data_IF_767019336792
#
_entry.id   IF_767019336792
#
_cell.length_a   1.000
_cell.length_b   1.000
_cell.length_c   1.000
_cell.angle_alpha   90.00
_cell.angle_beta   90.00
_cell.angle_gamma   90.00
#
_symmetry.space_group_name_H-M   'P 1'
#
loop_
_entity.id
_entity.type
_entity.pdbx_description
1 polymer ?
#
# COMPACT_ATOMS: atom_id res chain seq x y z
N UNK A 1 63.32 47.16 -31.77
CA UNK A 1 62.26 47.31 -30.24
C UNK A 1 60.91 47.12 -30.82
N UNK A 2 60.85 45.74 -30.82
CA UNK A 2 60.07 45.34 -31.40
C UNK A 2 58.79 44.50 -30.09
N UNK A 3 57.45 44.96 -30.47
CA UNK A 3 56.56 44.22 -29.71
C UNK A 3 56.28 43.12 -30.27
N UNK A 4 55.79 41.80 -29.46
CA UNK A 4 55.40 40.52 -30.80
C UNK A 4 53.91 40.40 -30.32
N UNK A 5 53.14 40.34 -31.57
CA UNK A 5 52.15 40.12 -32.55
C UNK A 5 51.41 39.24 -31.30
N UNK A 6 50.05 39.39 -30.99
CA UNK A 6 48.72 38.73 -30.48
C UNK A 6 48.39 37.46 -31.65
N UNK A 7 48.57 36.49 -31.70
CA UNK A 7 48.57 35.38 -32.24
C UNK A 7 47.08 34.73 -31.64
N UNK A 8 45.62 35.01 -32.60
CA UNK A 8 44.49 34.72 -31.72
C UNK A 8 44.63 32.73 -32.55
N UNK A 9 44.33 32.42 -31.60
CA UNK A 9 43.63 30.90 -31.34
C UNK A 9 42.26 30.82 -31.35
N UNK A 10 41.81 30.36 -32.82
CA UNK A 10 40.33 29.81 -33.47
C UNK A 10 39.97 28.35 -32.73
N UNK A 11 39.70 28.13 -31.10
CA UNK A 11 39.02 27.16 -31.48
C UNK A 11 37.93 26.82 -32.32
N UNK A 12 37.60 26.03 -32.96
CA UNK A 12 36.42 25.64 -33.77
C UNK A 12 35.64 24.56 -32.30
N UNK A 13 34.32 24.97 -32.04
CA UNK A 13 33.48 24.22 -31.58
C UNK A 13 32.99 23.49 -32.63
N UNK A 14 33.22 22.05 -32.31
CA UNK A 14 32.12 21.43 -33.57
C UNK A 14 31.58 21.00 -32.30
N UNK A 15 29.98 21.50 -32.77
CA UNK A 15 28.48 21.35 -31.67
C UNK A 15 28.18 19.98 -32.80
N UNK A 16 28.45 19.04 -31.86
CA UNK A 16 27.43 17.32 -32.34
C UNK A 16 25.87 18.08 -31.62
N UNK A 17 25.16 17.49 -33.39
CA UNK A 17 23.80 17.21 -32.39
C UNK A 17 23.44 16.31 -31.44
N UNK A 18 23.25 17.07 -29.89
CA UNK A 18 22.96 16.16 -28.83
C UNK A 18 21.61 15.56 -29.00
N UNK A 19 20.99 14.56 -29.45
CA UNK A 19 19.54 13.70 -30.17
C UNK A 19 19.09 13.60 -28.82
N UNK A 20 18.48 14.50 -28.20
CA UNK A 20 17.63 13.97 -27.24
C UNK A 20 16.44 13.35 -27.65
N UNK A 21 16.27 11.77 -27.79
CA UNK A 21 15.24 10.83 -28.14
C UNK A 21 13.88 11.15 -26.87
N UNK A 22 13.10 12.60 -27.49
CA UNK A 22 12.41 12.36 -26.91
C UNK A 22 11.89 10.93 -27.05
N UNK A 23 11.30 10.35 -26.52
CA UNK A 23 10.34 9.14 -26.38
C UNK A 23 9.01 9.80 -26.00
N UNK A 24 8.58 10.54 -26.86
CA UNK A 24 6.96 10.26 -27.02
C UNK A 24 6.68 9.58 -27.02
N UNK A 25 6.21 8.66 -25.25
CA UNK A 25 4.98 7.91 -25.11
C UNK A 25 4.09 8.12 -25.46
N UNK A 26 2.95 6.76 -26.25
CA UNK A 26 1.76 7.98 -26.47
C UNK A 26 0.84 7.75 -25.46
N UNK A 27 0.25 8.58 -25.27
CA UNK A 27 -0.32 8.75 -23.45
C UNK A 27 -1.24 7.40 -22.88
N UNK A 28 -0.74 7.16 -22.15
CA UNK A 28 -0.89 5.84 -21.26
C UNK A 28 -2.26 5.93 -21.16
N UNK A 29 -2.85 5.17 -21.80
CA UNK A 29 -4.48 4.98 -21.40
C UNK A 29 -5.14 4.40 -20.45
N UNK A 30 -5.58 4.88 -19.40
CA UNK A 30 -6.11 4.15 -18.11
C UNK A 30 -7.27 3.13 -18.67
N UNK A 31 -6.79 1.92 -17.59
CA UNK A 31 -7.53 0.86 -18.13
C UNK A 31 -8.52 0.67 -16.84
N UNK A 32 -9.82 0.05 -16.87
CA UNK A 32 -11.16 0.33 -15.96
C UNK A 32 -10.97 -1.41 -15.74
N UNK A 33 -11.90 -1.14 -14.54
CA UNK A 33 -12.90 -2.56 -14.09
C UNK A 33 -13.79 -2.09 -13.62
N UNK A 34 -14.74 -3.26 -13.40
CA UNK A 34 -16.13 -2.66 -12.24
C UNK A 34 -15.68 -3.47 -11.11
N UNK A 35 -15.65 -2.61 -10.39
CA UNK A 35 -15.35 -2.99 -8.51
C UNK A 35 -16.72 -3.86 -7.74
N UNK A 36 -16.39 -5.14 -8.39
CA UNK A 36 -17.61 -6.18 -8.05
C UNK A 36 -18.59 -6.03 -8.12
N UNK A 37 -19.61 -5.71 -7.54
CA UNK A 37 -21.10 -6.24 -7.89
C UNK A 37 -21.58 -4.19 -7.57
N UNK A 38 -20.81 -3.36 -7.26
CA UNK A 38 -21.22 -2.31 -7.12
C UNK A 38 -21.20 -1.74 -7.84
N UNK A 39 -21.14 -1.60 -9.26
CA UNK A 39 -21.44 -1.25 -10.39
C UNK A 39 -20.41 0.22 -10.73
N UNK A 40 -19.25 0.50 -9.81
CA UNK A 40 -18.49 1.51 -9.88
C UNK A 40 -17.59 0.99 -10.86
N UNK A 41 -17.13 1.56 -12.00
CA UNK A 41 -16.16 1.44 -12.68
C UNK A 41 -14.52 2.08 -11.91
N UNK A 42 -13.68 1.41 -11.54
CA UNK A 42 -12.39 1.93 -10.90
C UNK A 42 -11.36 1.68 -12.19
N UNK A 43 -10.20 2.52 -12.03
CA UNK A 43 -8.81 2.74 -13.14
C UNK A 43 -8.38 1.22 -12.13
N UNK A 44 -7.53 0.40 -13.16
CA UNK A 44 -7.22 -0.47 -12.50
C UNK A 44 -5.89 -0.31 -11.37
N UNK A 45 -5.03 1.01 -11.46
CA UNK A 45 -4.43 1.79 -10.43
C UNK A 45 -4.84 2.61 -9.84
N UNK A 46 -5.16 2.85 -9.08
CA UNK A 46 -5.61 4.02 -8.11
C UNK A 46 -4.59 4.71 -7.62
N UNK A 47 -4.74 5.39 -6.14
CA UNK A 47 -4.18 6.33 -5.90
C UNK A 47 -4.06 6.11 -4.34
N UNK A 48 -3.23 5.59 -4.13
CA UNK A 48 -2.85 5.65 -2.16
C UNK A 48 -1.74 6.98 -2.08
N UNK A 49 -2.52 7.62 -0.88
CA UNK A 49 -1.89 9.02 -0.43
C UNK A 49 -1.11 9.40 0.49
N UNK A 50 -0.87 7.91 1.26
CA UNK A 50 0.06 8.02 2.62
C UNK A 50 1.27 8.36 1.92
N UNK A 51 1.67 9.73 3.02
CA UNK A 51 3.13 10.40 3.07
C UNK A 51 3.49 10.87 1.41
N UNK A 52 1.94 11.55 1.10
CA UNK A 52 1.89 12.52 -0.25
C UNK A 52 1.90 13.55 0.64
N UNK A 53 2.75 14.74 0.15
CA UNK A 53 2.94 15.90 0.20
C UNK A 53 2.19 17.36 -1.08
N UNK A 54 2.74 16.86 -2.06
CA UNK A 54 2.30 17.33 -2.93
C UNK A 54 1.01 17.41 -3.74
N UNK A 55 0.06 18.33 -3.65
CA UNK A 55 -1.59 18.47 -3.92
C UNK A 55 -1.74 18.08 -5.36
N UNK A 56 -0.55 18.40 -6.31
CA UNK A 56 -0.64 18.81 -7.57
C UNK A 56 -0.58 17.18 -7.80
N UNK A 57 0.11 16.41 -7.46
CA UNK A 57 0.19 14.84 -7.59
C UNK A 57 -1.55 14.22 -7.76
N UNK A 58 -2.27 14.23 -7.19
CA UNK A 58 -3.55 14.17 -7.15
C UNK A 58 -4.23 14.48 -8.53
N UNK A 59 -4.14 15.78 -8.87
CA UNK A 59 -5.00 16.22 -9.72
C UNK A 59 -4.12 15.89 -11.53
N UNK A 60 -2.76 15.50 -11.45
CA UNK A 60 -1.73 15.00 -11.95
C UNK A 60 -2.70 13.09 -12.49
N UNK A 61 -2.82 12.70 -11.57
CA UNK A 61 -3.23 11.47 -11.01
C UNK A 61 -4.65 11.18 -12.42
N UNK A 62 -5.70 12.34 -11.98
CA UNK A 62 -7.23 12.70 -12.47
C UNK A 62 -6.84 12.66 -13.92
N UNK A 63 -5.38 13.45 -14.36
CA UNK A 63 -5.35 14.07 -15.47
C UNK A 63 -4.67 12.45 -16.70
N UNK A 64 -4.21 11.57 -15.73
CA UNK A 64 -3.47 10.29 -16.78
C UNK A 64 -4.93 9.28 -16.21
N UNK A 65 -5.97 9.80 -15.76
CA UNK A 65 -7.26 8.73 -15.75
C UNK A 65 -7.45 8.25 -14.37
N UNK A 66 -6.52 8.34 -13.33
CA UNK A 66 -6.93 8.01 -11.90
C UNK A 66 -7.93 7.97 -11.72
N UNK A 67 -9.14 7.70 -11.34
CA UNK A 67 -9.94 7.38 -10.63
C UNK A 67 -10.75 7.24 -9.14
N UNK A 68 -9.71 6.13 -9.13
CA UNK A 68 -9.89 5.58 -7.30
C UNK A 68 -9.02 6.12 -6.51
N UNK A 69 -8.96 7.16 -5.33
CA UNK A 69 -8.48 7.67 -4.73
C UNK A 69 -8.46 7.25 -2.85
N UNK A 70 -7.49 6.75 -2.55
CA UNK A 70 -7.71 5.74 -1.17
C UNK A 70 -6.53 6.82 0.10
N UNK A 71 -7.18 7.05 0.82
CA UNK A 71 -6.69 7.72 2.35
C UNK A 71 -7.07 7.11 3.17
N UNK A 72 -6.91 7.62 4.68
CA UNK A 72 -6.91 6.96 5.86
C UNK A 72 -7.13 8.39 6.70
N UNK A 73 -8.03 8.12 7.91
CA UNK A 73 -8.26 9.69 9.22
C UNK A 73 -6.75 9.96 10.06
N UNK A 74 -5.83 8.51 9.86
CA UNK A 74 -4.90 8.91 10.56
C UNK A 74 -3.53 8.87 9.51
N UNK A 75 -3.77 9.25 8.44
CA UNK A 75 -2.45 9.63 7.31
C UNK A 75 -2.10 11.12 7.77
N UNK A 76 -1.34 11.25 7.87
CA UNK A 76 -0.60 12.48 8.87
C UNK A 76 -1.55 13.37 9.62
N UNK A 77 -2.29 13.20 10.56
CA UNK A 77 -2.99 13.13 11.49
C UNK A 77 -3.81 13.99 10.72
N UNK A 78 -4.71 13.09 9.50
CA UNK A 78 -5.79 13.97 8.85
C UNK A 78 -4.79 15.25 7.40
N UNK A 79 -3.82 14.98 7.53
CA UNK A 79 -3.75 16.16 6.34
C UNK A 79 -3.92 15.55 5.04
N UNK A 80 -3.71 14.30 4.93
CA UNK A 80 -4.26 13.70 3.88
C UNK A 80 -5.15 13.56 3.89
N UNK A 81 -6.29 13.33 4.36
CA UNK A 81 -7.81 13.66 4.08
C UNK A 81 -7.98 15.16 3.89
N UNK A 82 -7.55 16.21 4.29
CA UNK A 82 -7.92 17.77 3.40
C UNK A 82 -7.20 17.78 2.37
N UNK A 83 -6.05 17.64 2.22
CA UNK A 83 -5.53 17.77 0.96
C UNK A 83 -6.11 16.80 -0.28
N UNK A 84 -6.65 15.80 -0.26
CA UNK A 84 -7.44 15.27 -1.47
C UNK A 84 -8.74 15.82 -1.59
N UNK A 85 -9.13 16.05 -0.16
CA UNK A 85 -10.67 16.98 0.09
C UNK A 85 -10.47 18.55 -1.28
N UNK A 86 -9.66 18.83 -1.36
CA UNK A 86 -9.37 19.75 -1.51
C UNK A 86 -9.06 19.76 -3.22
N UNK A 87 -7.95 18.64 -3.39
CA UNK A 87 -7.66 18.43 -4.73
C UNK A 87 -8.63 17.96 -5.80
N UNK A 88 -9.69 17.05 -4.95
CA UNK A 88 -10.69 16.92 -5.45
C UNK A 88 -12.63 17.02 -5.89
N UNK A 89 -12.17 18.30 -4.78
CA UNK A 89 -13.29 19.07 -5.22
C UNK A 89 -14.17 19.53 -6.26
N UNK A 90 -13.21 20.07 -7.43
CA UNK A 90 -13.91 20.53 -8.41
C UNK A 90 -14.20 18.85 -9.29
N UNK A 91 -13.74 17.83 -9.02
CA UNK A 91 -13.74 16.48 -9.78
C UNK A 91 -14.80 15.70 -8.69
N UNK A 92 -15.39 16.00 -7.84
CA UNK A 92 -15.60 14.83 -7.19
C UNK A 92 -16.58 14.07 -7.43
N UNK A 93 -17.43 14.52 -8.48
CA UNK A 93 -18.30 13.42 -9.21
C UNK A 93 -17.72 12.31 -10.41
N UNK A 94 -15.85 12.48 -10.47
CA UNK A 94 -15.44 11.53 -11.47
C UNK A 94 -14.89 10.78 -10.91
N UNK A 95 -14.74 11.01 -9.54
CA UNK A 95 -13.80 9.76 -8.72
C UNK A 95 -14.01 9.03 -7.72
N UNK A 96 -14.20 8.07 -7.46
CA UNK A 96 -14.44 7.11 -6.26
C UNK A 96 -13.38 7.19 -5.03
N UNK A 97 -13.83 8.00 -4.01
CA UNK A 97 -13.30 8.58 -2.98
C UNK A 97 -13.41 7.97 -1.88
N UNK A 98 -12.32 7.42 -1.54
CA UNK A 98 -12.13 6.46 0.04
C UNK A 98 -11.32 6.78 1.10
N UNK A 99 -11.78 6.53 2.25
CA UNK A 99 -11.16 6.42 3.44
C UNK A 99 -11.67 5.04 4.58
N UNK A 100 -10.93 5.98 5.29
CA UNK A 100 -11.22 4.94 6.57
C UNK A 100 -10.54 5.54 7.89
N UNK A 101 -11.56 4.60 8.98
CA UNK A 101 -11.13 4.89 10.77
C UNK A 101 -10.53 3.67 11.15
N UNK A 102 -9.58 3.52 11.94
CA UNK A 102 -8.75 2.84 12.82
C UNK A 102 -9.50 2.75 14.38
N UNK A 103 -10.78 3.20 14.04
CA UNK A 103 -11.68 3.22 15.03
C UNK A 103 -11.77 1.30 15.98
N UNK A 104 -11.90 1.63 17.43
CA UNK A 104 -11.95 0.37 18.43
C UNK A 104 -13.14 -0.05 18.83
N UNK A 105 -14.31 1.10 18.86
CA UNK A 105 -15.59 0.95 19.10
C UNK A 105 -16.72 1.72 17.57
N UNK A 106 -18.08 1.37 17.68
CA UNK A 106 -18.74 2.40 17.12
C UNK A 106 -19.02 3.68 16.71
N UNK A 107 -19.04 4.19 18.53
CA UNK A 107 -19.16 5.61 18.59
C UNK A 107 -17.51 6.40 17.83
N UNK A 108 -16.44 5.52 18.29
CA UNK A 108 -15.23 6.20 17.71
C UNK A 108 -15.42 6.66 15.58
N UNK A 109 -15.80 5.51 15.36
CA UNK A 109 -16.17 4.58 14.08
C UNK A 109 -16.72 6.65 13.25
N UNK A 110 -18.24 6.29 14.18
CA UNK A 110 -18.82 7.62 13.82
C UNK A 110 -18.28 8.49 13.24
N UNK A 111 -17.61 9.02 14.97
CA UNK A 111 -16.93 10.67 15.32
C UNK A 111 -16.10 10.94 14.07
N UNK A 112 -15.33 9.82 13.51
CA UNK A 112 -14.03 9.44 12.59
C UNK A 112 -14.33 9.85 11.18
N UNK A 113 -15.44 9.78 10.93
CA UNK A 113 -16.44 9.78 9.85
C UNK A 113 -16.58 10.90 9.48
N UNK A 114 -17.71 11.31 10.62
CA UNK A 114 -18.24 12.97 10.76
C UNK A 114 -16.94 14.05 10.37
N UNK A 115 -16.07 13.59 11.08
CA UNK A 115 -14.94 14.31 11.25
C UNK A 115 -13.94 14.05 9.90
N UNK A 116 -14.01 13.56 9.20
CA UNK A 116 -13.00 13.46 7.83
C UNK A 116 -14.22 13.87 6.63
N UNK A 117 -15.12 13.28 6.89
CA UNK A 117 -16.33 14.23 6.08
C UNK A 117 -16.07 15.68 5.92
N UNK A 118 -16.17 16.33 7.19
CA UNK A 118 -15.86 17.64 7.36
C UNK A 118 -14.74 18.41 7.06
N UNK A 119 -13.50 17.95 7.48
CA UNK A 119 -12.47 17.80 6.93
C UNK A 119 -12.30 17.65 5.41
N UNK A 120 -12.61 16.91 4.83
CA UNK A 120 -12.56 16.74 3.17
C UNK A 120 -13.41 17.94 2.41
N UNK A 121 -14.44 18.32 2.95
CA UNK A 121 -15.37 19.40 2.49
C UNK A 121 -16.29 18.65 1.45
N UNK A 122 -16.27 17.26 1.87
CA UNK A 122 -17.08 16.24 0.99
C UNK A 122 -18.87 15.57 1.81
N UNK A 123 -19.45 15.80 1.12
CA UNK A 123 -21.05 15.12 1.75
C UNK A 123 -20.82 13.87 1.84
N UNK A 124 -20.01 13.36 1.23
CA UNK A 124 -20.37 11.40 0.93
C UNK A 124 -18.78 10.99 0.66
N UNK A 125 -18.69 9.91 1.34
CA UNK A 125 -17.46 9.02 0.72
C UNK A 125 -18.20 7.97 0.08
N UNK A 126 -17.52 7.80 -1.02
CA UNK A 126 -17.95 6.66 -1.95
C UNK A 126 -17.75 4.81 -1.31
N UNK A 127 -16.56 4.66 -0.22
CA UNK A 127 -16.18 3.57 -0.15
C UNK A 127 -15.41 3.86 1.78
N UNK A 128 -16.30 3.81 2.83
CA UNK A 128 -15.45 3.72 3.77
C UNK A 128 -15.31 2.91 4.64
N UNK A 129 -14.14 2.28 5.02
CA UNK A 129 -13.41 1.15 5.52
C UNK A 129 -13.51 1.18 7.09
N UNK A 130 -13.82 0.07 7.74
CA UNK A 130 -13.71 -0.26 9.09
C UNK A 130 -12.00 -1.06 8.51
N UNK A 131 -11.25 -0.34 9.60
CA UNK A 131 -9.92 0.02 8.94
C UNK A 131 -9.19 -1.23 9.89
N UNK A 132 -8.51 -1.83 9.05
CA UNK A 132 -7.01 -2.46 9.57
C UNK A 132 -7.33 -3.64 10.62
N UNK A 133 -8.07 -4.18 10.28
CA UNK A 133 -9.30 -5.20 11.10
C UNK A 133 -8.65 -6.64 10.83
N UNK A 134 -7.47 -7.73 12.04
CA UNK A 134 -6.81 -8.70 11.68
C UNK A 134 -7.69 -9.83 12.70
N UNK A 135 -8.67 -9.79 13.20
CA UNK A 135 -9.32 -10.30 14.02
C UNK A 135 -10.64 -9.61 13.96
N UNK A 136 -11.71 -10.75 13.86
CA UNK A 136 -13.54 -10.64 13.20
C UNK A 136 -13.45 -10.16 15.06
N UNK A 137 -13.03 -10.56 15.77
CA UNK A 137 -13.28 -9.90 17.76
C UNK A 137 -13.24 -8.39 17.55
N UNK A 138 -12.29 -7.94 16.64
CA UNK A 138 -12.62 -6.52 17.08
C UNK A 138 -13.17 -5.64 16.18
N UNK A 139 -14.27 -6.29 15.48
CA UNK A 139 -15.35 -6.06 14.91
C UNK A 139 -16.63 -6.21 15.64
N UNK A 140 -17.22 -5.61 16.36
CA UNK A 140 -18.30 -5.36 17.24
C UNK A 140 -19.90 -5.49 16.38
N UNK A 141 -20.95 -6.31 16.57
CA UNK A 141 -21.94 -5.92 15.88
C UNK A 141 -22.55 -4.23 15.82
N UNK A 142 -22.26 -3.88 16.67
CA UNK A 142 -22.34 -2.19 17.03
C UNK A 142 -21.70 -1.46 16.12
N UNK A 143 -20.58 -1.63 15.58
CA UNK A 143 -19.74 -1.06 14.81
C UNK A 143 -20.16 -1.08 13.30
N UNK A 144 -20.61 -2.76 12.54
CA UNK A 144 -21.77 -2.96 11.41
C UNK A 144 -22.86 -2.11 11.67
N UNK A 145 -23.33 -2.04 12.68
CA UNK A 145 -25.01 -1.00 12.50
C UNK A 145 -24.21 -0.15 12.10
N UNK A 146 -23.15 0.89 12.86
CA UNK A 146 -22.99 2.29 13.13
C UNK A 146 -22.47 2.50 11.31
N UNK A 147 -22.01 1.42 10.72
CA UNK A 147 -21.63 1.83 8.91
C UNK A 147 -22.50 1.18 8.17
N UNK A 148 -24.03 0.30 8.95
CA UNK A 148 -24.73 0.41 8.14
C UNK A 148 -25.82 1.82 8.11
N UNK A 149 -25.78 2.48 9.54
CA UNK A 149 -26.53 3.90 9.37
C UNK A 149 -25.98 4.71 8.73
N UNK A 150 -24.59 5.03 8.46
CA UNK A 150 -23.91 5.60 7.78
C UNK A 150 -23.98 5.71 6.50
N UNK A 151 -24.34 4.52 6.15
CA UNK A 151 -24.66 4.02 4.29
C UNK A 151 -26.11 4.98 4.52
N UNK A 152 -26.51 4.55 5.38
CA UNK A 152 -28.52 5.02 5.18
C UNK A 152 -28.94 6.15 5.03
N UNK A 153 -27.51 6.84 6.00
CA UNK A 153 -27.55 8.61 6.31
C UNK A 153 -27.54 8.92 4.67
N UNK A 154 -26.68 8.17 3.84
CA UNK A 154 -25.60 8.73 2.86
C UNK A 154 -24.91 9.48 3.03
N UNK A 155 -23.92 9.42 4.01
CA UNK A 155 -22.68 9.58 4.22
C UNK A 155 -21.31 8.71 3.56
N UNK A 156 -21.96 7.26 3.56
CA UNK A 156 -20.90 6.46 2.75
C UNK A 156 -22.04 6.18 1.54
N UNK A 157 -21.38 5.12 0.51
CA UNK A 157 -22.02 4.80 -0.34
C UNK A 157 -21.97 3.21 -0.34
N UNK A 158 -20.96 2.83 -0.23
CA UNK A 158 -20.13 1.29 -0.04
C UNK A 158 -19.61 1.30 1.55
N UNK A 159 -19.95 0.24 1.68
CA UNK A 159 -18.96 -0.58 3.65
C UNK A 159 -18.12 -1.28 3.40
N UNK A 160 -16.96 -1.17 3.80
CA UNK A 160 -15.51 -1.31 3.30
C UNK A 160 -15.26 -2.19 4.86
N UNK A 161 -14.50 -3.29 4.45
CA UNK A 161 -13.48 -4.04 5.29
C UNK A 161 -12.21 -3.71 5.16
N UNK A 162 -11.43 -3.22 5.87
CA UNK A 162 -9.71 -3.49 5.13
C UNK A 162 -9.07 -4.15 6.80
N UNK A 163 -8.30 -5.55 5.60
CA UNK A 163 -8.01 -6.13 6.61
C UNK A 163 -6.15 -6.60 6.19
N UNK A 164 -5.48 -7.41 7.16
CA UNK A 164 -4.13 -7.55 6.67
C UNK A 164 -3.73 -9.13 6.50
N UNK A 165 -5.11 -9.77 6.72
CA UNK A 165 -5.37 -11.19 7.47
C UNK A 165 -6.83 -11.74 6.71
N UNK A 166 -6.60 -11.48 5.38
CA UNK A 166 -8.07 -11.79 4.46
C UNK A 166 -8.91 -13.30 5.44
N UNK A 167 -7.95 -14.55 5.54
CA UNK A 167 -8.74 -15.26 5.91
C UNK A 167 -8.83 -15.55 7.38
N UNK A 168 -8.18 -14.41 8.16
CA UNK A 168 -8.81 -14.49 10.00
C UNK A 168 -10.37 -13.97 9.56
N UNK A 169 -10.46 -13.14 8.62
CA UNK A 169 -11.92 -12.45 8.49
C UNK A 169 -13.00 -13.10 7.70
N UNK A 170 -12.68 -14.49 7.37
CA UNK A 170 -13.83 -15.15 6.44
C UNK A 170 -14.88 -15.11 7.41
N UNK A 171 -14.79 -15.82 8.52
CA UNK A 171 -16.21 -15.63 9.03
C UNK A 171 -16.76 -14.46 9.26
N UNK A 172 -16.13 -13.30 9.41
CA UNK A 172 -17.09 -11.81 9.23
C UNK A 172 -17.48 -11.38 8.18
N UNK A 173 -17.04 -11.90 6.71
CA UNK A 173 -17.31 -11.52 5.71
C UNK A 173 -18.69 -12.58 5.03
N UNK A 174 -18.67 -13.74 5.61
CA UNK A 174 -19.87 -14.27 5.62
C UNK A 174 -20.87 -14.14 6.29
N UNK A 175 -20.96 -13.06 6.84
CA UNK A 175 -22.11 -12.24 6.90
C UNK A 175 -22.48 -11.38 5.87
N UNK A 176 -22.15 -11.07 4.98
CA UNK A 176 -22.78 -10.28 3.72
C UNK A 176 -22.62 -9.33 4.10
N UNK A 177 -22.01 -8.31 4.75
CA UNK A 177 -22.07 -6.91 5.30
C UNK A 177 -21.53 -5.88 4.24
N UNK A 178 -20.28 -6.68 4.11
CA UNK A 178 -19.58 -5.36 3.11
C UNK A 178 -19.48 -5.34 1.80
N UNK A 179 -19.65 -4.84 0.94
CA UNK A 179 -19.17 -4.40 -0.16
C UNK A 179 -17.95 -4.17 -1.23
N UNK A 180 -17.01 -4.10 0.04
CA UNK A 180 -15.66 -3.66 -0.57
C UNK A 180 -14.58 -4.60 0.56
N UNK A 181 -13.71 -4.81 -0.02
CA UNK A 181 -12.25 -5.58 0.26
C UNK A 181 -11.19 -4.83 0.41
N UNK A 182 -10.50 -4.32 1.41
CA UNK A 182 -8.83 -3.61 0.93
C UNK A 182 -7.84 -4.68 1.39
N UNK A 183 -6.94 -5.05 0.84
CA UNK A 183 -6.23 -6.17 1.45
C UNK A 183 -4.80 -6.71 0.51
N UNK A 184 -4.18 -6.95 1.46
CA UNK A 184 -2.17 -7.29 0.92
C UNK A 184 -2.64 -8.18 -0.15
N UNK A 185 -1.80 -7.24 -1.48
CA UNK A 185 -1.75 -8.33 -2.47
C UNK A 185 -0.97 -8.23 -3.29
N UNK A 186 0.51 -9.11 -3.47
CA UNK A 186 1.65 -8.60 -4.11
C UNK A 186 2.65 -10.03 -4.81
N UNK A 187 3.36 -10.00 -5.09
CA UNK A 187 3.95 -11.26 -5.87
C UNK A 187 4.78 -12.12 -4.94
N UNK A 188 4.68 -11.82 -3.66
CA UNK A 188 5.11 -12.37 -2.67
C UNK A 188 4.00 -13.83 -2.07
N UNK A 189 3.21 -13.33 -2.48
CA UNK A 189 1.91 -14.31 -1.82
C UNK A 189 1.70 -15.50 -2.57
N UNK A 190 1.40 -14.73 -4.09
CA UNK A 190 1.33 -16.11 -5.19
C UNK A 190 2.83 -16.74 -5.16
N UNK A 191 2.26 -17.81 -5.84
CA UNK A 191 3.38 -19.00 -5.74
C UNK A 191 4.14 -18.82 -7.66
N UNK A 192 5.36 -18.85 -8.14
CA UNK A 192 5.73 -18.36 -9.15
C UNK A 192 5.06 -19.73 -10.25
N UNK A 193 4.98 -21.02 -9.67
CA UNK A 193 4.61 -22.20 -10.34
C UNK A 193 3.13 -22.19 -10.52
N UNK A 194 2.13 -21.18 -10.55
CA UNK A 194 1.10 -21.00 -10.33
C UNK A 194 0.20 -21.11 -9.79
N UNK A 195 0.77 -22.29 -8.17
CA UNK A 195 -0.48 -22.79 -7.46
C UNK A 195 -0.57 -21.64 -6.54
N UNK A 196 -2.37 -21.34 -6.26
CA UNK A 196 -2.72 -20.06 -5.24
C UNK A 196 -2.38 -20.35 -4.06
N UNK A 197 -2.25 -19.30 -3.48
CA UNK A 197 -1.58 -19.22 -2.31
C UNK A 197 -2.60 -18.97 -1.58
N UNK A 198 -3.23 -19.97 -0.02
CA UNK A 198 -4.30 -20.37 0.72
C UNK A 198 -4.90 -18.51 0.74
N UNK A 199 -3.95 -17.80 1.05
CA UNK A 199 -4.87 -16.13 1.11
C UNK A 199 -5.51 -15.50 -0.25
N UNK A 200 -4.57 -16.14 -1.44
CA UNK A 200 -5.10 -15.87 -3.35
C UNK A 200 -6.40 -16.58 -2.92
N UNK A 201 -6.78 -17.66 -3.07
CA UNK A 201 -8.06 -18.69 -2.70
C UNK A 201 -8.94 -17.44 -1.55
N UNK A 202 -8.40 -17.14 -0.86
CA UNK A 202 -9.81 -16.35 -0.03
C UNK A 202 -10.37 -15.35 -0.70
N UNK A 203 -9.13 -14.51 -1.58
CA UNK A 203 -9.58 -13.31 -2.25
C UNK A 203 -10.23 -13.90 -2.91
N UNK A 204 -9.99 -14.64 -4.09
CA UNK A 204 -10.92 -15.52 -5.25
C UNK A 204 -12.27 -15.47 -4.72
N UNK A 205 -12.25 -15.76 -3.37
CA UNK A 205 -13.52 -16.15 -3.08
C UNK A 205 -14.53 -14.65 -2.95
N UNK A 206 -13.77 -13.89 -2.11
CA UNK A 206 -14.37 -12.58 -2.20
C UNK A 206 -15.03 -12.04 -3.45
N UNK A 207 -14.04 -12.46 -4.05
CA UNK A 207 -14.44 -11.91 -6.03
C UNK A 207 -15.71 -12.79 -6.30
N UNK A 208 -15.62 -13.68 -6.15
CA UNK A 208 -17.06 -14.76 -6.25
C UNK A 208 -17.86 -14.92 -5.76
N UNK A 209 -17.85 -14.49 -4.52
CA UNK A 209 -19.19 -13.63 -3.69
C UNK A 209 -19.38 -12.21 -3.71
N UNK A 210 -19.29 -11.27 -4.67
CA UNK A 210 -19.46 -10.25 -5.66
C UNK A 210 -18.54 -8.95 -4.87
N UNK A 211 -17.69 -9.17 -3.86
CA UNK A 211 -17.08 -8.02 -3.13
C UNK A 211 -16.11 -7.48 -4.17
N UNK A 212 -16.20 -5.94 -4.11
CA UNK A 212 -15.08 -5.59 -4.60
C UNK A 212 -13.93 -5.49 -3.78
N UNK A 213 -12.89 -5.77 -4.91
CA UNK A 213 -11.13 -6.16 -4.06
C UNK A 213 -9.91 -5.40 -4.35
N UNK A 214 -9.70 -4.84 -3.64
CA UNK A 214 -8.71 -3.39 -3.71
C UNK A 214 -7.49 -4.14 -2.97
N UNK A 215 -6.52 -4.08 -3.92
CA UNK A 215 -4.93 -4.49 -3.78
C UNK A 215 -4.14 -3.27 -2.91
N UNK A 216 -3.70 -3.48 -1.55
CA UNK A 216 -2.67 -2.79 -0.84
C UNK A 216 -1.17 -3.34 -0.88
N UNK A 217 -0.28 -2.44 -0.35
CA UNK A 217 0.74 -3.08 0.08
C UNK A 217 1.51 -4.08 -1.40
N UNK A 218 1.20 -3.58 -3.10
CA UNK A 218 1.74 -4.17 -3.83
C UNK A 218 2.85 -4.68 -4.17
N UNK A 219 3.44 -3.11 -3.55
CA UNK A 219 5.44 -3.20 -3.49
C UNK A 219 5.97 -4.17 -2.71
N UNK A 220 5.28 -5.48 -2.03
CA UNK A 220 5.80 -6.55 -1.28
C UNK A 220 7.09 -5.71 0.13
N UNK A 221 6.51 -4.37 0.47
CA UNK A 221 7.91 -3.66 1.73
C UNK A 221 8.45 -3.01 1.40
N UNK A 222 8.89 -2.88 -0.18
CA UNK A 222 9.82 -1.62 -0.42
C UNK A 222 9.46 -0.87 -1.07
N UNK A 223 9.96 0.19 -0.21
CA UNK A 223 9.93 1.39 -0.60
C UNK A 223 10.98 2.11 -1.63
N UNK A 224 10.73 3.25 -2.98
CA UNK A 224 11.82 3.39 -3.56
C UNK A 224 12.40 4.36 -3.70
N UNK A 225 11.99 4.94 -2.47
CA UNK A 225 12.34 6.57 -2.35
C UNK A 225 13.26 6.72 -0.61
N UNK A 226 13.64 5.74 -0.07
CA UNK A 226 14.38 6.18 1.61
C UNK A 226 15.61 6.24 1.61
N UNK A 227 15.86 7.80 1.02
CA UNK A 227 17.18 8.36 0.18
C UNK A 227 18.10 8.63 2.02
N UNK A 228 17.56 8.33 2.98
CA UNK A 228 18.23 9.53 4.09
C UNK A 228 18.99 8.42 5.25
N UNK A 229 19.06 7.17 4.82
CA UNK A 229 19.31 6.38 6.13
C UNK A 229 19.91 4.99 5.50
N UNK A 230 20.72 4.28 6.33
CA UNK A 230 21.79 2.85 6.06
C UNK A 230 20.56 1.84 6.41
N UNK A 231 19.68 1.51 6.17
CA UNK A 231 18.49 0.48 6.27
C UNK A 231 19.10 -0.90 5.34
N UNK A 232 18.47 -2.52 6.11
CA UNK A 232 18.78 -3.18 5.45
C UNK A 232 18.23 -3.70 4.09
N UNK A 233 16.76 -2.86 3.92
CA UNK A 233 16.16 -2.64 2.62
C UNK A 233 16.08 -1.57 1.85
N UNK A 234 17.20 -0.76 2.23
CA UNK A 234 17.34 0.55 0.77
C UNK A 234 18.24 0.26 -0.41
N UNK A 235 17.48 0.60 -1.23
CA UNK A 235 17.59 0.66 -2.54
C UNK A 235 17.52 -1.34 -3.30
N UNK A 236 16.65 -2.14 -2.85
CA UNK A 236 15.88 -3.19 -3.37
C UNK A 236 15.65 -2.66 -4.29
N UNK A 237 14.65 -1.98 -4.65
CA UNK A 237 14.29 -1.47 -6.05
C UNK A 237 15.26 -1.21 -6.91
N UNK A 238 16.17 0.04 -6.35
CA UNK A 238 17.00 0.42 -6.91
C UNK A 238 18.05 -0.57 -7.53
N UNK A 239 18.18 -1.47 -7.09
CA UNK A 239 18.88 -2.85 -7.30
C UNK A 239 18.76 -3.24 -8.31
N UNK A 240 17.28 -3.40 -8.63
CA UNK A 240 16.50 -4.25 -9.23
C UNK A 240 15.36 -3.22 -10.20
N UNK A 241 16.46 -2.73 -11.45
CA UNK A 241 15.12 -1.81 -12.01
C UNK A 241 14.29 -2.60 -12.78
N UNK A 242 13.01 -1.49 -13.01
CA UNK A 242 11.80 -2.28 -13.55
C UNK A 242 11.41 -3.04 -11.83
N UNK A 243 11.50 -3.04 -10.96
CA UNK A 243 11.21 -4.32 -10.01
C UNK A 243 9.67 -3.89 -9.80
N UNK A 244 9.65 -2.16 -9.52
CA UNK A 244 7.96 -1.58 -9.00
C UNK A 244 6.95 -2.06 -10.41
N UNK A 245 7.27 -1.79 -11.76
CA UNK A 245 6.16 -2.24 -12.62
C UNK A 245 5.92 -3.44 -12.58
N UNK A 246 7.19 -4.33 -12.62
CA UNK A 246 6.82 -5.37 -12.77
C UNK A 246 5.66 -6.17 -11.38
N UNK A 247 6.21 -5.49 -10.25
CA UNK A 247 5.29 -6.03 -9.40
C UNK A 247 3.99 -5.04 -9.52
N UNK A 248 3.40 -4.18 -10.13
CA UNK A 248 2.39 -4.13 -10.56
C UNK A 248 1.85 -4.92 -11.34
N UNK A 249 2.19 -5.19 -12.58
CA UNK A 249 1.47 -5.98 -13.80
C UNK A 249 1.45 -7.64 -13.58
N UNK A 250 1.89 -7.66 -12.06
CA UNK A 250 2.15 -9.07 -11.68
C UNK A 250 0.54 -8.86 -10.60
N UNK A 251 0.40 -8.24 -10.03
CA UNK A 251 -0.82 -7.49 -9.29
C UNK A 251 -2.10 -7.80 -10.35
N UNK A 252 -2.01 -6.75 -10.98
CA UNK A 252 -3.04 -6.68 -12.28
C UNK A 252 -3.51 -7.88 -13.61
N UNK A 253 -2.08 -8.80 -13.38
CA UNK A 253 -2.78 -10.07 -13.89
C UNK A 253 -3.62 -10.73 -13.62
N UNK A 254 -3.93 -10.55 -12.12
CA UNK A 254 -5.63 -11.48 -11.50
C UNK A 254 -6.22 -11.17 -12.08
N UNK A 255 -7.70 -11.81 -11.93
CA UNK A 255 -8.90 -11.33 -12.66
C UNK A 255 -9.84 -10.76 -11.37
N UNK A 256 -8.91 -11.18 -9.95
CA UNK A 256 -10.06 -10.86 -8.79
C UNK A 256 -9.57 -9.89 -8.07
N UNK A 257 -8.64 -9.47 -9.27
CA UNK A 257 -8.16 -7.78 -8.18
C UNK A 257 -8.66 -6.66 -9.10
N UNK A 258 -9.43 -5.81 -8.77
CA UNK A 258 -10.30 -4.94 -9.78
C UNK A 258 -9.20 -3.44 -9.11
N UNK A 259 -8.69 -3.02 -8.61
CA UNK A 259 -7.86 -1.72 -8.31
C UNK A 259 -6.77 -2.23 -7.43
N UNK A 260 -5.84 -0.84 -7.27
CA UNK A 260 -4.73 -1.29 -6.59
C UNK A 260 -4.44 0.36 -5.77
N UNK A 261 -3.42 0.30 -4.51
CA UNK A 261 -3.40 2.16 -4.65
C UNK A 261 -2.24 1.89 -3.95
N UNK A 262 -0.98 1.97 -4.66
CA UNK A 262 0.32 1.73 -4.61
C UNK A 262 0.49 3.58 -4.67
N UNK A 263 1.59 3.89 -3.32
CA UNK A 263 1.57 5.15 -2.75
C UNK A 263 2.96 6.08 -3.94
N UNK A 264 2.29 7.18 -4.69
CA UNK A 264 2.87 8.05 -5.77
C UNK A 264 2.88 9.24 -4.88
N UNK A 265 4.48 9.09 -4.34
CA UNK A 265 4.66 10.61 -3.90
C UNK A 265 5.89 11.38 -4.74
N UNK A 266 5.83 11.36 -6.11
CA UNK A 266 6.28 11.48 -7.08
C UNK A 266 6.19 11.51 -8.74
N UNK A 267 6.30 12.33 -9.40
CA UNK A 267 5.57 12.68 -11.18
C UNK A 267 5.67 11.00 -11.78
N UNK A 268 7.76 10.86 -11.67
CA UNK A 268 8.02 9.45 -12.15
C UNK A 268 7.73 8.17 -11.48
N UNK A 269 6.93 8.33 -10.43
CA UNK A 269 6.40 7.24 -9.68
C UNK A 269 5.09 7.21 -10.23
N UNK A 270 4.07 8.06 -10.69
CA UNK A 270 2.84 8.12 -10.92
C UNK A 270 3.05 7.96 -12.26
N UNK A 271 4.04 8.23 -13.36
CA UNK A 271 4.00 8.17 -14.25
C UNK A 271 4.33 6.58 -14.71
N UNK A 272 5.39 5.33 -14.03
CA UNK A 272 5.37 4.25 -14.40
C UNK A 272 4.78 3.66 -13.52
N UNK A 273 3.74 3.97 -12.32
CA UNK A 273 2.32 3.16 -11.88
C UNK A 273 1.53 3.40 -13.15
N UNK A 274 1.15 4.17 -13.83
CA UNK A 274 0.18 4.40 -14.78
C UNK A 274 0.53 3.38 -16.39
N UNK A 275 1.45 3.54 -16.40
CA UNK A 275 2.01 2.19 -17.13
C UNK A 275 2.14 0.83 -16.86
N UNK A 276 1.78 0.74 -15.91
CA UNK A 276 1.30 -0.43 -15.51
C UNK A 276 -0.06 -1.20 -16.36
N UNK A 277 -0.75 -0.31 -16.28
CA UNK A 277 -2.08 -0.28 -17.26
C UNK A 277 -2.02 -0.68 -18.32
N UNK A 278 -0.88 -0.40 -19.22
CA UNK A 278 -0.51 -0.26 -20.78
C UNK A 278 0.00 -1.97 -21.04
N UNK A 279 0.80 -2.43 -19.94
CA UNK A 279 1.90 -3.21 -20.23
C UNK A 279 1.37 -4.53 -19.45
N UNK A 280 1.50 -5.89 -20.33
CA UNK A 280 1.41 -6.97 -20.02
C UNK A 280 2.77 -7.56 -18.71
N UNK A 281 2.46 -8.27 -18.24
CA UNK A 281 2.94 -9.14 -17.30
C UNK A 281 3.70 -10.20 -18.24
N UNK A 282 5.12 -10.43 -18.27
CA UNK A 282 5.63 -11.47 -19.05
C UNK A 282 7.11 -12.08 -18.47
N UNK A 283 7.56 -12.89 -19.17
CA UNK A 283 8.96 -13.43 -18.79
C UNK A 283 10.04 -13.02 -18.11
N UNK A 284 10.06 -11.64 -18.60
CA UNK A 284 11.04 -10.86 -18.04
C UNK A 284 10.80 -10.38 -16.49
N UNK A 285 9.35 -9.96 -16.62
CA UNK A 285 8.56 -9.85 -14.85
C UNK A 285 9.00 -10.86 -14.02
N UNK A 286 8.64 -12.05 -14.54
CA UNK A 286 8.73 -12.91 -13.88
C UNK A 286 10.14 -13.27 -13.00
N UNK A 287 11.21 -12.91 -13.99
CA UNK A 287 12.88 -12.96 -13.57
C UNK A 287 12.95 -12.28 -12.62
N UNK A 288 12.65 -10.78 -12.99
CA UNK A 288 13.03 -9.51 -12.38
C UNK A 288 12.52 -9.87 -10.93
N UNK A 289 10.76 -10.51 -10.72
CA UNK A 289 10.38 -10.50 -9.34
C UNK A 289 10.85 -11.74 -8.42
N UNK A 290 11.39 -12.59 -9.24
CA UNK A 290 12.45 -13.73 -8.49
C UNK A 290 13.43 -13.37 -7.94
N UNK A 291 13.63 -12.76 -8.80
CA UNK A 291 15.48 -12.37 -8.18
C UNK A 291 15.23 -11.12 -6.78
N UNK A 292 14.50 -10.58 -7.16
CA UNK A 292 13.97 -9.33 -5.97
C UNK A 292 12.78 -10.18 -4.65
N UNK A 293 12.36 -11.10 -4.51
CA UNK A 293 11.96 -12.04 -3.72
C UNK A 293 13.00 -12.65 -2.62
N UNK A 294 14.02 -12.67 -3.34
CA UNK A 294 15.55 -13.76 -2.53
C UNK A 294 16.03 -12.55 -1.78
N UNK A 295 16.06 -11.56 -2.33
CA UNK A 295 16.31 -10.37 -2.11
C UNK A 295 15.71 -10.05 -0.51
N UNK A 296 14.48 -9.57 -0.55
CA UNK A 296 13.88 -9.22 0.66
C UNK A 296 12.85 -10.51 1.74
N UNK A 297 13.06 -11.84 1.27
CA UNK A 297 12.39 -12.91 1.79
C UNK A 297 12.85 -13.16 3.32
N UNK A 298 13.88 -12.58 3.69
CA UNK A 298 14.94 -12.67 4.99
C UNK A 298 14.01 -11.78 5.76
N UNK A 299 13.29 -10.56 5.36
CA UNK A 299 12.88 -9.17 5.75
C UNK A 299 11.56 -9.32 5.89
N UNK A 300 10.85 -9.41 4.91
CA UNK A 300 8.95 -9.18 4.46
C UNK A 300 8.56 -10.18 5.06
N UNK A 301 7.86 -10.21 5.88
CA UNK A 301 6.51 -10.73 6.81
C UNK A 301 5.46 -10.85 5.34
N UNK A 302 4.81 -12.17 5.17
CA UNK A 302 3.80 -12.51 3.94
C UNK A 302 2.68 -12.24 4.67
N UNK A 303 2.23 -11.82 6.06
CA UNK A 303 1.21 -12.03 6.81
C UNK A 303 0.24 -12.90 7.17
N UNK A 304 1.18 -14.64 6.80
CA UNK A 304 0.17 -15.62 6.68
C UNK A 304 -0.52 -15.99 7.75
N UNK A 305 -0.13 -15.46 9.45
CA UNK A 305 -0.14 -15.70 10.27
C UNK A 305 0.50 -17.13 11.00
N UNK A 306 0.99 -17.72 10.57
CA UNK A 306 1.82 -18.89 11.16
C UNK A 306 2.86 -18.94 12.26
N UNK A 307 2.94 -17.70 12.46
CA UNK A 307 4.10 -17.32 13.75
C UNK A 307 2.81 -16.66 15.28
N UNK A 308 1.90 -16.78 15.05
CA UNK A 308 0.65 -16.33 15.66
C UNK A 308 0.55 -17.42 17.14
N UNK A 309 0.82 -17.06 17.84
CA UNK A 309 0.80 -17.37 19.86
C UNK A 309 2.20 -18.50 19.49
N UNK A 310 3.14 -18.49 18.59
CA UNK A 310 4.43 -19.05 18.85
C UNK A 310 5.38 -18.71 19.58
N UNK A 311 5.76 -17.88 19.80
CA UNK A 311 6.33 -17.13 21.04
C UNK A 311 6.08 -17.58 22.40
N UNK A 312 6.59 -17.98 23.28
CA UNK A 312 6.40 -18.59 24.22
C UNK A 312 6.42 -17.38 25.52
N UNK A 313 7.06 -16.44 25.05
CA UNK A 313 6.58 -15.02 25.64
C UNK A 313 5.03 -14.13 25.35
N UNK A 314 4.91 -14.71 24.59
CA UNK A 314 3.76 -13.87 24.67
C UNK A 314 3.54 -12.69 23.17
N UNK A 315 4.58 -12.64 22.45
CA UNK A 315 4.80 -11.14 21.43
C UNK A 315 4.28 -11.46 20.49
N UNK A 316 3.69 -10.75 19.68
CA UNK A 316 2.62 -10.84 18.57
C UNK A 316 3.72 -10.19 16.82
N UNK A 317 4.29 -11.74 17.08
CA UNK A 317 5.71 -11.71 15.94
C UNK A 317 5.49 -11.21 14.21
N UNK A 318 3.95 -11.41 13.94
CA UNK A 318 3.99 -11.10 12.74
C UNK A 318 3.56 -9.52 12.44
N UNK A 319 3.19 -8.65 13.86
CA UNK A 319 3.25 -7.51 13.42
C UNK A 319 3.85 -6.32 14.08
N UNK A 320 4.87 -7.52 14.75
CA UNK A 320 6.75 -6.52 15.63
C UNK A 320 7.32 -6.54 13.73
N UNK A 321 6.80 -7.82 12.96
CA UNK A 321 8.15 -7.78 11.91
C UNK A 321 7.09 -7.23 11.25
N UNK A 322 5.94 -6.82 10.97
CA UNK A 322 5.26 -5.53 10.01
C UNK A 322 5.81 -4.48 10.51
N UNK A 323 5.81 -3.89 11.62
CA UNK A 323 6.16 -2.24 12.43
C UNK A 323 7.58 -1.88 11.77
N UNK A 324 8.23 -3.25 11.78
CA UNK A 324 9.63 -2.98 11.55
C UNK A 324 9.31 -2.81 10.10
N UNK A 325 8.77 -3.38 9.24
CA UNK A 325 8.58 -3.15 7.62
C UNK A 325 8.36 -1.51 6.98
N UNK A 326 7.28 -1.30 8.33
CA UNK A 326 6.82 0.17 8.16
C UNK A 326 8.19 1.30 8.13
N UNK A 327 9.07 1.03 9.63
CA UNK A 327 10.29 1.97 9.67
C UNK A 327 11.41 1.73 8.40
N UNK A 328 11.93 0.20 8.06
CA UNK A 328 12.74 0.10 7.54
C UNK A 328 12.51 -0.18 5.56
N UNK A 329 11.35 -1.11 5.68
CA UNK A 329 11.26 -1.11 4.42
C UNK A 329 10.30 0.28 3.22
N UNK A 330 9.07 0.91 4.18
CA UNK A 330 8.71 2.18 3.29
C UNK A 330 8.94 3.40 3.69
N UNK A 331 10.03 3.26 4.99
CA UNK A 331 10.61 4.49 5.62
C UNK A 331 9.98 5.58 6.42
N UNK A 332 8.92 4.85 6.34
CA UNK A 332 7.63 5.25 7.80
C UNK A 332 7.69 4.96 9.12
N UNK A 333 9.18 5.28 9.86
CA UNK A 333 9.43 4.97 10.94
C UNK A 333 8.11 5.48 12.49
N UNK A 334 7.33 6.80 12.52
CA UNK A 334 6.34 7.30 12.91
C UNK A 334 5.15 6.41 13.16
N UNK A 335 4.75 5.53 11.66
CA UNK A 335 3.82 4.58 11.62
C UNK A 335 4.20 3.09 12.41
N UNK A 336 5.41 3.06 12.06
CA UNK A 336 5.93 1.85 13.06
C UNK A 336 6.22 1.76 14.41
N UNK A 337 6.92 3.21 14.92
CA UNK A 337 6.48 3.29 16.36
C UNK A 337 5.22 3.51 17.32
N UNK A 338 3.93 4.41 16.30
CA UNK A 338 3.17 4.25 17.31
C UNK A 338 2.39 2.61 17.18
N UNK A 339 2.19 1.94 16.17
CA UNK A 339 1.58 1.02 16.36
C UNK A 339 2.91 -0.21 17.40
N UNK A 340 3.88 0.26 17.70
CA UNK A 340 4.71 -0.65 18.71
C UNK A 340 4.09 -0.28 19.81
N UNK A 341 4.06 1.32 20.08
CA UNK A 341 3.75 1.98 21.60
C UNK A 341 2.62 1.75 21.43
N UNK A 342 1.25 1.38 21.07
CA UNK A 342 0.10 0.66 21.07
C UNK A 342 -0.05 -0.49 21.45
N UNK A 343 0.93 -1.35 21.83
CA UNK A 343 0.96 -3.06 22.30
C UNK A 343 1.28 -2.86 23.98
N UNK A 344 0.71 -3.15 24.81
CA UNK A 344 0.54 -3.44 26.05
C UNK A 344 2.10 -3.34 26.60
N UNK A 345 2.05 -2.42 27.34
CA UNK A 345 3.11 -2.34 28.32
C UNK A 345 4.02 -3.85 28.98
N UNK A 346 3.63 -4.70 28.93
CA UNK A 346 4.19 -5.75 29.36
C UNK A 346 4.31 -6.64 28.39
N UNK A 347 3.62 -6.89 27.11
CA UNK A 347 4.52 -7.18 26.06
C UNK A 347 5.46 -6.24 25.14
N UNK A 348 5.81 -4.70 25.51
CA UNK A 348 6.68 -4.16 24.66
C UNK A 348 7.96 -4.26 26.50
N UNK A 349 8.12 -5.10 27.30
CA UNK A 349 8.98 -5.18 28.23
C UNK A 349 9.41 -6.21 27.50
N UNK A 350 8.94 -7.07 27.23
CA UNK A 350 9.93 -8.57 26.59
C UNK A 350 10.55 -8.00 25.68
N UNK A 351 12.06 -8.63 26.21
CA UNK A 351 13.46 -8.70 25.11
C UNK A 351 13.25 -9.95 24.39
N UNK A 352 13.45 -9.93 23.29
CA UNK A 352 14.57 -11.37 22.42
C UNK A 352 15.73 -12.02 22.21
N UNK A 353 17.01 -11.12 23.02
CA UNK A 353 17.67 -10.97 23.65
C UNK A 353 17.89 -11.72 24.75
N UNK A 354 17.22 -11.83 25.79
CA UNK A 354 17.04 -12.78 26.72
C UNK A 354 16.92 -14.09 26.60
N UNK A 355 16.61 -14.29 25.62
CA UNK A 355 16.06 -15.91 24.64
C UNK A 355 17.61 -16.12 24.34
N UNK A 356 17.73 -17.53 25.05
CA UNK A 356 18.87 -18.52 24.13
C UNK A 356 18.54 -18.71 22.69
N UNK A 357 17.26 -19.35 22.54
CA UNK A 357 17.16 -19.79 20.99
C UNK A 357 15.94 -18.80 20.81
N UNK A 358 15.22 -18.72 19.58
CA UNK A 358 14.31 -17.87 19.50
C UNK A 358 13.27 -19.29 19.01
N UNK A 359 11.98 -19.43 19.45
CA UNK A 359 11.18 -20.87 19.30
C UNK A 359 10.40 -20.98 17.69
N UNK A 360 10.22 -19.52 17.31
CA UNK A 360 9.74 -19.01 16.04
C UNK A 360 10.06 -19.04 15.13
N UNK A 361 9.53 -19.99 14.21
CA UNK A 361 10.10 -20.44 12.71
C UNK A 361 9.30 -19.98 11.88
N UNK A 362 9.88 -19.05 10.72
CA UNK A 362 8.99 -18.73 9.78
C UNK A 362 8.84 -19.52 7.90
N UNK A 363 8.00 -19.99 7.89
CA UNK A 363 7.98 -21.24 6.87
C UNK A 363 8.23 -20.42 5.54
N UNK A 364 8.14 -19.08 5.44
CA UNK A 364 8.14 -18.10 4.76
C UNK A 364 9.51 -17.20 4.57
N UNK A 365 10.84 -18.48 5.34
CA UNK A 365 12.23 -17.83 5.52
C UNK A 365 12.37 -16.21 6.07
N UNK A 366 11.66 -16.00 6.59
CA UNK A 366 11.60 -14.42 7.56
C UNK A 366 12.73 -14.78 8.86
N UNK A 367 13.80 -14.24 8.90
CA UNK A 367 15.06 -14.12 9.94
C UNK A 367 14.31 -13.40 11.28
N UNK A 368 13.56 -14.08 12.09
CA UNK A 368 12.23 -13.94 12.82
C UNK A 368 13.15 -12.80 14.13
N UNK A 369 14.00 -13.62 14.88
CA UNK A 369 14.93 -13.09 15.52
C UNK A 369 15.25 -12.14 15.20
N UNK A 370 16.13 -11.40 14.53
CA UNK A 370 16.81 -10.73 14.03
C UNK A 370 15.59 -9.29 13.76
N UNK A 371 14.42 -9.42 13.21
CA UNK A 371 13.41 -8.85 13.22
C UNK A 371 12.55 -8.18 14.23
N UNK A 372 12.27 -9.15 15.55
CA UNK A 372 12.08 -9.05 17.05
C UNK A 372 13.09 -8.06 17.50
N UNK A 373 14.14 -8.45 17.16
CA UNK A 373 15.46 -7.58 18.14
C UNK A 373 15.47 -6.00 17.67
N UNK A 374 15.38 -6.01 16.03
CA UNK A 374 15.38 -4.92 15.57
C UNK A 374 14.24 -4.06 15.65
N UNK A 375 12.89 -4.45 15.91
CA UNK A 375 11.58 -3.89 16.22
C UNK A 375 12.20 -3.09 17.99
N UNK A 376 12.79 -3.52 18.72
CA UNK A 376 12.83 -3.43 19.86
C UNK A 376 14.35 -2.36 20.23
N UNK A 377 14.96 -2.58 19.29
CA UNK A 377 16.33 -1.20 19.10
C UNK A 377 15.72 -0.26 18.29
N UNK A 378 14.20 -0.50 17.64
CA UNK A 378 13.72 0.85 16.94
C UNK A 378 12.98 1.88 17.47
N UNK A 379 11.94 0.85 18.29
CA UNK A 379 11.03 1.24 19.24
C UNK A 379 10.98 1.42 20.45
N UNK A 380 11.71 0.81 21.03
CA UNK A 380 11.74 0.57 22.55
C UNK A 380 12.00 1.77 23.40
#
# INVERSE_FOLDING_TARGET
MDRPTRRSFLVSAVAGPAAASRISAAPTQARYRILGKTGLKVSEVGFGTEAVSDISLYQRGLDFGINFFDTARDYERGSSERMLGKALAARRKDVVFCSRSYAKDARQFSADLDLSLKETGTDYFDIFYIGAKDNPKDVPDDMLEAQAAAQKAGKIRLKGLSTHRIRAMEPLLARQHFDVVLVPYNFTKGKFDYTPSVDEQAIEKCHKDGLGVVAMKVMAGGARFNRERNLPLKGFFDKNPGAHLSALKWVLRSPFIHTTVPRMTSVEMLEENVRAMSERYGAEDEKILIAHLERIRPYVCRMCGACDGACPRGLPVSDLVRYVTYADGYGDFPMGYRRFQALPAEVRAVRCMDCRSCAVRCPNGVRVRDRLIRAQELFA
#
